data_IF_271837252628
#
_entry.id   IF_271837252628
#
_cell.length_a   1.000
_cell.length_b   1.000
_cell.length_c   1.000
_cell.angle_alpha   90.00
_cell.angle_beta   90.00
_cell.angle_gamma   90.00
#
_symmetry.space_group_name_H-M   'P 1'
#
loop_
_entity.id
_entity.type
_entity.pdbx_description
1 polymer ?
#
# COMPACT_ATOMS: atom_id res chain seq x y z
N UNK A 1 -4.24 15.80 19.92
CA UNK A 1 -3.24 15.07 19.41
C UNK A 1 -2.85 15.64 18.69
N UNK A 2 -3.32 15.60 17.48
CA UNK A 2 -2.53 15.88 16.09
C UNK A 2 -2.19 17.43 15.76
N UNK A 3 -2.90 18.40 16.71
CA UNK A 3 -1.87 19.62 17.37
C UNK A 3 -1.02 19.85 17.96
N UNK A 4 -0.60 18.85 18.41
CA UNK A 4 0.94 18.76 19.28
C UNK A 4 1.76 18.31 18.79
N UNK A 5 1.84 18.02 17.09
CA UNK A 5 2.99 16.81 16.63
C UNK A 5 2.66 15.81 16.76
N UNK A 6 1.94 14.77 17.08
CA UNK A 6 1.41 13.49 17.45
C UNK A 6 2.31 12.86 16.27
N UNK A 7 1.47 12.99 14.84
CA UNK A 7 2.32 12.08 13.29
C UNK A 7 3.62 12.32 13.67
N UNK A 8 4.47 13.89 13.60
CA UNK A 8 5.79 13.95 13.44
C UNK A 8 6.61 12.86 14.55
N UNK A 9 5.96 12.98 15.80
CA UNK A 9 6.67 12.24 16.89
C UNK A 9 6.62 10.53 16.70
N UNK A 10 5.46 10.17 15.86
CA UNK A 10 5.46 8.79 15.25
C UNK A 10 6.07 8.43 14.53
N UNK A 11 6.68 9.07 13.62
CA UNK A 11 7.23 9.38 12.00
C UNK A 11 8.93 9.19 12.50
N UNK A 12 9.21 10.08 13.53
CA UNK A 12 10.70 9.69 14.05
C UNK A 12 10.63 8.74 14.82
N UNK A 13 9.62 8.30 15.77
CA UNK A 13 9.72 6.90 16.48
C UNK A 13 10.05 6.04 15.81
N UNK A 14 9.50 4.97 14.10
CA UNK A 14 9.33 4.79 13.67
C UNK A 14 11.08 4.58 12.97
N UNK A 15 11.34 6.21 12.77
CA UNK A 15 12.38 5.60 11.84
C UNK A 15 13.89 5.66 13.05
N UNK A 16 13.92 5.51 14.37
CA UNK A 16 14.37 5.49 15.40
C UNK A 16 13.69 3.41 15.27
N UNK A 17 12.88 3.36 15.13
CA UNK A 17 12.82 1.79 15.30
C UNK A 17 13.52 1.22 14.69
N UNK A 18 13.72 1.23 13.32
CA UNK A 18 14.36 0.49 12.07
C UNK A 18 15.98 0.74 12.56
N UNK A 19 16.40 1.22 13.28
CA UNK A 19 17.80 1.37 13.59
C UNK A 19 18.26 0.42 15.03
N UNK A 20 17.56 0.02 15.79
CA UNK A 20 17.57 -1.01 16.37
C UNK A 20 18.29 -2.25 16.23
N UNK A 21 19.17 -3.10 17.14
CA UNK A 21 19.53 -3.95 16.61
C UNK A 21 19.01 -5.07 16.72
N UNK A 22 17.88 -5.18 17.34
CA UNK A 22 16.39 -5.77 17.46
C UNK A 22 15.13 -5.11 17.31
N UNK A 23 15.21 -4.78 16.07
CA UNK A 23 13.38 -4.27 15.95
C UNK A 23 12.72 -5.35 15.78
N UNK A 24 11.34 -5.21 17.07
CA UNK A 24 10.46 -6.14 16.79
C UNK A 24 9.23 -5.86 15.94
N UNK A 25 8.52 -6.82 14.90
CA UNK A 25 7.74 -6.05 14.37
C UNK A 25 6.59 -5.41 14.94
N UNK A 26 6.25 -5.88 15.94
CA UNK A 26 5.15 -5.87 17.30
C UNK A 26 5.15 -3.97 17.09
N UNK A 27 5.96 -3.47 17.68
CA UNK A 27 6.72 -2.59 17.93
C UNK A 27 6.58 -1.63 16.82
N UNK A 28 6.80 -1.63 15.77
CA UNK A 28 6.88 -0.86 14.46
C UNK A 28 5.26 -0.95 14.19
N UNK A 29 4.38 -1.99 14.60
CA UNK A 29 3.11 -2.52 13.75
C UNK A 29 2.33 -1.33 14.86
N UNK A 30 2.41 -1.16 16.08
CA UNK A 30 1.31 -0.54 16.88
C UNK A 30 1.85 1.19 16.18
N UNK A 31 3.13 1.84 15.73
CA UNK A 31 3.66 2.72 15.56
C UNK A 31 2.95 3.00 14.32
N UNK A 32 3.18 2.42 13.49
CA UNK A 32 1.87 2.27 11.80
C UNK A 32 0.25 2.15 12.55
N UNK A 33 -0.07 1.41 13.10
CA UNK A 33 -1.46 1.93 13.73
C UNK A 33 -1.60 2.93 13.87
N UNK A 34 -1.03 3.71 15.21
CA UNK A 34 -1.05 4.93 15.68
C UNK A 34 -1.03 6.11 14.08
N UNK A 35 -0.38 5.73 13.56
CA UNK A 35 -0.35 7.01 12.40
C UNK A 35 -1.09 6.45 11.54
N UNK A 36 -2.05 5.13 11.47
CA UNK A 36 -3.17 4.99 10.90
C UNK A 36 -4.57 5.88 11.55
N UNK A 37 -4.55 5.71 12.81
CA UNK A 37 -5.63 6.34 13.40
C UNK A 37 -5.68 7.68 12.85
N UNK A 38 -4.39 8.35 13.31
CA UNK A 38 -4.41 9.83 13.60
C UNK A 38 -4.22 10.50 11.84
N UNK A 39 -4.41 9.71 10.76
CA UNK A 39 -4.26 9.85 9.42
C UNK A 39 -5.51 9.87 8.63
N UNK A 40 -6.39 8.14 9.45
CA UNK A 40 -7.29 7.62 8.63
C UNK A 40 -7.96 8.58 8.36
N UNK A 41 -8.76 9.19 7.28
CA UNK A 41 -10.11 9.79 7.47
C UNK A 41 -9.96 11.48 7.96
N UNK A 42 -8.81 11.74 8.81
CA UNK A 42 -8.43 12.87 9.15
C UNK A 42 -7.88 14.15 8.43
N UNK A 43 -8.50 15.10 8.41
CA UNK A 43 -7.46 15.81 6.75
C UNK A 43 -6.29 16.58 8.04
N UNK A 44 -6.62 16.88 9.23
CA UNK A 44 -5.37 17.30 10.09
C UNK A 44 -3.89 16.55 10.35
N UNK A 45 -4.57 15.84 10.53
CA UNK A 45 -3.62 14.49 10.46
C UNK A 45 -2.44 14.42 9.36
N UNK A 46 -3.98 14.20 8.02
CA UNK A 46 -2.90 14.16 6.71
C UNK A 46 -1.94 15.31 6.46
N UNK A 47 -2.57 16.17 6.47
CA UNK A 47 -1.64 17.68 6.80
C UNK A 47 -0.80 17.65 7.43
N UNK A 48 -1.00 17.32 8.98
CA UNK A 48 0.80 17.10 9.50
C UNK A 48 1.80 16.19 8.96
N UNK A 49 1.53 15.25 8.73
CA UNK A 49 2.16 14.25 7.48
C UNK A 49 3.00 15.06 6.93
N UNK A 50 2.38 15.67 5.50
CA UNK A 50 2.77 16.70 4.93
C UNK A 50 2.98 17.73 5.44
N UNK A 51 3.07 18.36 7.21
CA UNK A 51 4.03 19.68 7.31
C UNK A 51 5.52 18.82 8.03
N UNK A 52 5.58 17.84 8.07
CA UNK A 52 6.84 17.35 8.25
C UNK A 52 7.66 16.83 7.07
N UNK A 53 7.14 17.02 5.60
CA UNK A 53 7.71 16.54 4.49
C UNK A 53 8.59 17.92 4.02
N UNK A 54 9.52 17.65 3.80
CA UNK A 54 10.56 18.79 3.13
C UNK A 54 9.98 19.25 1.64
N UNK A 55 9.28 18.67 1.07
CA UNK A 55 8.66 18.83 -0.74
C UNK A 55 9.11 17.63 -1.11
N UNK A 56 10.21 16.71 -0.45
CA UNK A 56 11.04 15.35 -0.72
C UNK A 56 10.65 14.30 -1.52
N UNK A 57 9.45 13.78 -0.19
CA UNK A 57 8.63 13.02 0.62
C UNK A 57 9.16 12.09 1.02
N UNK A 58 10.24 12.88 2.00
CA UNK A 58 11.19 12.18 2.86
C UNK A 58 10.72 11.49 4.09
N UNK A 59 9.94 12.51 4.40
CA UNK A 59 9.14 11.99 5.61
C UNK A 59 8.01 11.20 6.00
N UNK A 60 7.65 10.28 4.53
CA UNK A 60 6.33 8.97 4.37
C UNK A 60 7.55 7.72 4.31
N UNK A 61 9.17 8.13 4.36
CA UNK A 61 10.01 6.92 4.16
C UNK A 61 9.95 6.06 5.65
N UNK A 62 9.70 6.33 6.61
CA UNK A 62 9.65 5.47 7.55
C UNK A 62 8.51 4.57 7.75
N UNK A 63 7.30 4.77 7.25
CA UNK A 63 5.73 4.05 7.31
C UNK A 63 6.04 3.17 6.06
N UNK A 64 6.64 3.67 4.97
CA UNK A 64 6.73 3.00 3.71
C UNK A 64 7.96 1.58 3.86
N UNK A 65 8.94 2.00 4.47
CA UNK A 65 9.71 0.82 5.17
C UNK A 65 8.46 -0.45 5.79
N UNK A 66 8.21 0.11 6.62
CA UNK A 66 7.07 -1.23 6.99
C UNK A 66 6.51 -1.76 6.40
N UNK A 67 6.37 -1.35 4.91
CA UNK A 67 5.39 -2.39 3.88
C UNK A 67 6.86 -4.12 3.64
N UNK A 68 6.64 -4.89 4.04
CA UNK A 68 7.27 -5.91 4.77
C UNK A 68 6.09 -7.25 4.28
N UNK A 69 6.72 -8.00 3.34
CA UNK A 69 5.85 -8.66 2.81
C UNK A 69 6.39 -10.11 3.83
N UNK A 70 7.66 -10.10 4.52
CA UNK A 70 8.38 -11.14 5.18
C UNK A 70 7.31 -10.55 7.00
N UNK A 71 6.81 -9.94 7.10
CA UNK A 71 5.93 -9.68 7.86
C UNK A 71 4.24 -9.19 8.26
N UNK A 72 3.80 -10.61 7.68
CA UNK A 72 2.48 -10.27 7.66
C UNK A 72 1.34 -8.87 8.55
N UNK A 73 1.36 -9.27 10.04
CA UNK A 73 0.83 -8.21 10.43
C UNK A 73 1.00 -6.53 10.16
N UNK A 74 2.51 -6.32 10.74
CA UNK A 74 3.37 -5.22 10.11
C UNK A 74 2.95 -4.75 8.81
N UNK A 75 2.92 -5.68 7.54
CA UNK A 75 2.56 -5.38 6.02
C UNK A 75 0.96 -5.43 5.82
N UNK A 76 -0.34 -5.65 6.47
CA UNK A 76 -1.15 -5.32 6.63
C UNK A 76 -1.56 -4.02 7.30
N UNK A 77 -1.06 -3.75 8.32
CA UNK A 77 -1.01 -2.41 8.93
C UNK A 77 -0.71 -0.98 8.02
N UNK A 78 0.61 -1.70 7.29
CA UNK A 78 1.28 -0.72 6.42
C UNK A 78 0.92 -0.32 5.80
N UNK A 79 0.05 -1.28 4.51
CA UNK A 79 -0.27 -1.12 3.36
C UNK A 79 -1.62 -0.75 3.41
N UNK A 80 -2.46 -0.45 4.30
CA UNK A 80 -3.37 -0.06 4.89
C UNK A 80 -3.43 1.54 4.71
N UNK A 81 -2.51 1.87 5.75
CA UNK A 81 -2.21 3.28 6.37
C UNK A 81 -1.54 4.13 4.75
N UNK A 82 -0.62 3.74 3.73
CA UNK A 82 -0.02 3.68 2.44
C UNK A 82 -1.07 3.99 1.76
N UNK A 83 -1.72 3.38 1.21
CA UNK A 83 -3.16 2.69 0.86
C UNK A 83 -4.31 4.08 1.01
N UNK A 84 -4.75 4.82 2.40
CA UNK A 84 -5.09 5.76 2.76
C UNK A 84 -4.40 6.76 2.58
N UNK A 85 -3.35 6.89 3.01
CA UNK A 85 -2.58 8.15 2.30
C UNK A 85 -2.46 8.58 0.95
N UNK A 86 -2.23 7.47 -0.31
CA UNK A 86 -2.07 7.90 -1.40
C UNK A 86 -3.50 7.89 -1.95
N UNK A 87 -4.52 7.29 -1.32
CA UNK A 87 -6.22 7.82 -1.87
C UNK A 87 -6.20 9.29 -1.70
N UNK A 88 -5.77 10.03 -0.34
CA UNK A 88 -5.86 11.58 -0.27
C UNK A 88 -5.09 12.55 -0.76
N UNK A 89 -3.55 11.89 -0.93
CA UNK A 89 -2.70 12.88 -1.80
C UNK A 89 -2.23 12.34 -2.80
N UNK A 90 -2.68 12.81 -4.25
CA UNK A 90 -2.12 13.06 -5.65
C UNK A 90 -0.01 12.95 -5.26
N UNK A 91 0.54 13.81 -4.75
CA UNK A 91 1.67 14.05 -4.67
C UNK A 91 2.45 12.85 -3.75
N UNK A 92 1.82 12.35 -2.96
CA UNK A 92 2.39 11.32 -2.20
C UNK A 92 2.25 10.39 -3.28
N UNK A 93 1.10 9.61 -4.11
CA UNK A 93 1.57 8.67 -5.08
C UNK A 93 2.27 8.84 -6.19
N UNK A 94 2.59 10.36 -6.41
CA UNK A 94 3.73 10.34 -7.20
C UNK A 94 4.98 9.95 -6.94
N UNK A 95 5.56 10.76 -5.94
CA UNK A 95 6.35 10.35 -4.77
C UNK A 95 6.69 8.73 -4.73
N UNK A 96 5.82 8.21 -4.06
CA UNK A 96 5.42 6.55 -3.98
C UNK A 96 5.98 5.72 -5.60
N UNK A 97 5.64 6.36 -6.57
CA UNK A 97 6.02 6.01 -7.53
C UNK A 97 7.10 6.11 -8.28
N UNK A 98 8.09 7.24 -8.09
CA UNK A 98 9.42 7.72 -8.30
C UNK A 98 10.41 7.90 -7.44
N UNK A 99 10.11 8.06 -5.80
CA UNK A 99 11.03 8.60 -4.87
C UNK A 99 11.46 6.82 -4.00
N UNK A 100 10.44 6.33 -4.03
CA UNK A 100 10.50 4.74 -3.37
C UNK A 100 10.36 3.54 -4.40
N UNK A 101 11.18 3.44 -5.60
CA UNK A 101 11.27 2.63 -6.68
C UNK A 101 10.96 1.25 -5.82
N UNK A 102 11.74 0.71 -4.75
CA UNK A 102 11.51 -0.65 -4.03
C UNK A 102 9.54 -0.76 -3.86
N UNK A 103 8.94 -0.15 -3.73
CA UNK A 103 7.68 -0.19 -3.56
C UNK A 103 6.76 -0.94 -4.65
N UNK A 104 7.48 -0.17 -5.69
CA UNK A 104 6.75 -0.32 -7.41
C UNK A 104 7.05 -1.55 -8.01
N UNK A 105 8.84 -1.88 -7.33
CA UNK A 105 9.56 -3.17 -8.28
C UNK A 105 9.38 -3.77 -7.36
N UNK A 106 9.38 -4.02 -6.04
CA UNK A 106 9.99 -5.11 -5.59
C UNK A 106 8.26 -5.57 -4.32
N UNK A 107 8.11 -4.41 -3.44
CA UNK A 107 7.54 -5.03 -2.67
C UNK A 107 5.92 -5.16 -2.71
N UNK A 108 5.63 -4.42 -4.02
CA UNK A 108 3.77 -4.52 -4.41
C UNK A 108 3.65 -5.42 -5.22
N UNK A 109 4.76 -6.26 -5.98
CA UNK A 109 4.65 -7.62 -6.45
C UNK A 109 4.62 -8.49 -5.74
N UNK A 110 5.33 -8.72 -4.05
CA UNK A 110 5.16 -9.48 -3.29
C UNK A 110 4.02 -9.67 -1.87
N UNK A 111 3.16 -8.69 -2.10
CA UNK A 111 2.25 -8.27 -1.44
C UNK A 111 0.81 -8.60 -2.06
N UNK A 112 1.19 -8.60 -3.46
CA UNK A 112 0.09 -9.27 -4.36
C UNK A 112 -0.01 -10.78 -4.09
N UNK A 113 1.33 -11.29 -4.35
CA UNK A 113 1.11 -12.55 -3.67
C UNK A 113 1.22 -13.11 -2.49
N UNK A 114 0.53 -12.55 -1.25
CA UNK A 114 0.60 -12.35 -0.15
C UNK A 114 -0.65 -13.68 0.03
N UNK A 115 -0.29 -14.52 0.79
CA UNK A 115 -1.38 -15.90 1.49
C UNK A 115 -2.71 -15.02 2.77
N UNK A 116 -2.41 -13.35 2.99
CA UNK A 116 -3.06 -13.19 3.53
C UNK A 116 -4.30 -12.19 2.28
N UNK A 117 -5.58 -12.61 1.90
CA UNK A 117 -6.59 -11.85 1.44
C UNK A 117 -6.54 -10.45 1.30
N UNK A 118 -6.45 -10.05 2.65
CA UNK A 118 -6.92 -8.68 2.91
C UNK A 118 -5.68 -7.95 2.40
N UNK A 119 -4.18 -8.04 2.38
CA UNK A 119 -2.99 -7.71 2.29
C UNK A 119 -3.44 -7.55 0.77
N UNK A 120 -3.54 -8.89 -0.06
CA UNK A 120 -3.97 -8.87 -1.77
C UNK A 120 -4.81 -8.03 -1.95
N UNK A 121 -6.21 -7.43 -0.99
CA UNK A 121 -6.89 -6.47 -1.52
C UNK A 121 -6.57 -5.03 -1.86
N UNK A 122 -5.75 -5.02 -0.26
CA UNK A 122 -5.61 -3.23 0.05
C UNK A 122 -3.54 -3.33 -1.74
N UNK A 123 -3.33 -4.10 -1.68
CA UNK A 123 -2.35 -4.28 -2.69
C UNK A 123 -3.11 -3.93 -4.03
N UNK A 124 -3.82 -4.58 -4.47
CA UNK A 124 -4.38 -4.31 -5.63
C UNK A 124 -5.03 -2.94 -5.39
N UNK A 125 -5.96 -2.24 -4.72
CA UNK A 125 -6.60 -0.76 -4.50
C UNK A 125 -5.18 0.07 -4.41
N UNK A 126 -4.33 -0.01 -3.50
CA UNK A 126 -2.98 0.35 -4.24
C UNK A 126 -2.64 0.56 -5.42
N UNK A 127 -2.28 -0.49 -6.07
CA UNK A 127 -2.02 -0.72 -7.51
C UNK A 127 -2.98 0.31 -8.07
N UNK A 128 -4.29 0.25 -7.96
CA UNK A 128 -5.03 0.89 -9.27
C UNK A 128 -5.07 2.57 -8.83
N UNK A 129 -4.81 2.88 -7.02
CA UNK A 129 -3.99 4.19 -7.31
C UNK A 129 -2.76 5.08 -8.01
N UNK A 130 -1.72 3.62 -8.18
CA UNK A 130 -0.82 3.88 -8.16
C UNK A 130 -0.94 3.83 -10.62
N UNK A 131 -1.59 3.17 -10.85
CA UNK A 131 -1.23 2.78 -12.60
C UNK A 131 -1.19 4.20 -13.27
N UNK A 132 -2.36 5.09 -12.70
CA UNK A 132 -2.40 6.59 -13.42
C UNK A 132 -1.23 7.30 -13.51
N UNK A 133 0.11 6.81 -12.54
CA UNK A 133 0.96 7.88 -12.37
C UNK A 133 1.61 7.90 -12.99
N UNK A 134 2.92 8.20 -13.28
CA UNK A 134 3.81 8.37 -14.79
C UNK A 134 5.17 7.87 -13.94
N UNK A 135 5.44 6.95 -14.45
CA UNK A 135 6.50 5.90 -14.43
C UNK A 135 6.22 4.52 -13.38
N UNK A 136 4.73 4.48 -12.94
CA UNK A 136 4.15 2.73 -12.14
C UNK A 136 4.09 2.08 -13.10
N UNK A 137 3.77 2.08 -14.07
CA UNK A 137 2.83 1.04 -15.27
C UNK A 137 4.88 1.08 -15.63
N UNK A 138 5.30 1.24 -16.02
CA UNK A 138 6.68 0.53 -16.83
C UNK A 138 7.40 -0.16 -16.12
N UNK A 139 7.65 0.21 -14.69
CA UNK A 139 8.33 0.18 -13.54
C UNK A 139 8.10 -1.29 -12.83
N UNK A 140 6.33 -1.62 -12.53
CA UNK A 140 5.74 -2.73 -12.77
C UNK A 140 5.72 -3.57 -13.47
N UNK A 141 5.85 -3.43 -14.59
CA UNK A 141 5.27 -4.00 -15.73
C UNK A 141 6.88 -4.51 -16.22
N UNK A 142 7.57 -4.18 -16.03
CA UNK A 142 9.75 -4.34 -15.97
C UNK A 142 10.25 -5.33 -15.05
N UNK A 143 9.15 -5.70 -13.90
CA UNK A 143 9.53 -6.79 -12.97
C UNK A 143 8.73 -7.70 -12.46
N UNK A 144 7.50 -8.04 -14.16
CA UNK A 144 6.79 -9.06 -14.31
C UNK A 144 5.32 -9.05 -13.58
N UNK A 145 5.10 -7.75 -12.92
CA UNK A 145 3.51 -7.45 -11.89
C UNK A 145 2.35 -7.81 -12.90
N UNK A 146 2.71 -7.63 -14.51
CA UNK A 146 1.46 -8.41 -15.28
C UNK A 146 1.04 -9.94 -15.01
N UNK A 147 2.07 -10.60 -14.94
CA UNK A 147 1.92 -12.09 -14.70
C UNK A 147 1.73 -12.36 -13.32
N UNK A 148 2.08 -11.45 -12.09
CA UNK A 148 1.00 -11.44 -11.21
C UNK A 148 -0.10 -11.59 -10.76
N UNK A 149 -1.06 -10.11 -11.52
CA UNK A 149 -1.94 -9.82 -11.59
C UNK A 149 -2.78 -11.14 -12.77
N UNK A 150 -2.36 -11.51 -13.77
CA UNK A 150 -3.10 -12.67 -14.39
C UNK A 150 -3.09 -13.69 -13.50
N UNK A 151 -2.26 -14.58 -12.81
CA UNK A 151 -2.23 -15.45 -12.02
C UNK A 151 -3.57 -14.98 -11.04
N UNK A 152 -3.63 -14.14 -10.33
CA UNK A 152 -4.76 -13.18 -9.49
C UNK A 152 -6.18 -13.83 -10.38
N UNK A 153 -6.53 -13.16 -11.77
CA UNK A 153 -7.68 -13.16 -12.58
C UNK A 153 -7.84 -14.71 -12.71
N UNK A 154 -6.70 -15.78 -12.97
CA UNK A 154 -6.82 -16.70 -13.67
C UNK A 154 -7.57 -17.42 -12.28
N UNK A 155 -6.94 -17.43 -11.27
CA UNK A 155 -7.33 -18.18 -9.75
C UNK A 155 -8.27 -18.05 -9.32
N UNK A 156 -8.76 -16.61 -8.93
CA UNK A 156 -10.19 -16.42 -8.74
C UNK A 156 -11.22 -16.50 -9.96
N UNK A 157 -11.04 -16.82 -11.14
CA UNK A 157 -12.28 -17.56 -12.40
C UNK A 157 -12.27 -19.03 -12.28
N UNK A 158 -11.18 -19.70 -11.71
CA UNK A 158 -11.20 -21.21 -11.34
C UNK A 158 -12.30 -21.52 -10.54
N UNK A 159 -12.31 -20.74 -8.81
CA UNK A 159 -12.91 -20.89 -7.75
C UNK A 159 -14.54 -20.29 -8.20
N UNK A 160 -14.57 -19.31 -8.87
CA UNK A 160 -16.00 -19.02 -9.41
C UNK A 160 -16.49 -19.90 -10.21
N UNK A 161 -16.36 -20.63 -10.88
CA UNK A 161 -16.80 -21.67 -11.50
C UNK A 161 -17.27 -23.33 -10.86
N UNK A 162 -16.70 -23.03 -9.76
CA UNK A 162 -17.24 -24.14 -8.11
C UNK A 162 -18.58 -23.77 -7.40
N UNK A 163 -18.48 -22.36 -7.61
CA UNK A 163 -19.11 -21.52 -6.70
C UNK A 163 -20.67 -20.69 -7.31
N UNK A 164 -21.17 -21.35 -8.11
CA UNK A 164 -22.58 -20.88 -8.96
C UNK A 164 -23.66 -21.17 -7.91
N UNK A 165 -23.98 -20.11 -7.08
CA UNK A 165 -25.15 -19.92 -6.63
C UNK A 165 -24.84 -18.52 -5.88
N UNK A 166 -25.53 -17.72 -6.16
CA UNK A 166 -26.40 -16.76 -5.81
C UNK A 166 -25.57 -15.28 -5.53
N UNK A 167 -25.22 -13.93 -6.17
CA UNK A 167 -25.13 -12.97 -6.07
C UNK A 167 -26.39 -11.85 -5.86
N UNK A 168 -26.37 -11.46 -4.56
CA UNK A 168 -26.64 -9.87 -4.13
C UNK A 168 -25.37 -9.09 -4.55
N UNK A 169 -25.63 -7.76 -4.90
CA UNK A 169 -24.36 -6.45 -4.84
C UNK A 169 -23.05 -6.69 -3.41
N UNK A 170 -22.15 -7.89 -4.49
CA UNK A 170 -21.29 -7.96 -3.48
C UNK A 170 -19.91 -7.12 -3.62
N UNK A 171 -19.27 -7.13 -2.76
CA UNK A 171 -17.87 -5.92 -3.06
C UNK A 171 -16.99 -6.48 -4.02
N UNK A 172 -16.13 -5.60 -4.69
CA UNK A 172 -15.58 -6.27 -5.89
C UNK A 172 -14.36 -7.73 -5.40
N UNK A 173 -14.25 -8.68 -6.30
CA UNK A 173 -13.72 -9.41 -5.69
C UNK A 173 -12.20 -9.32 -6.41
N UNK A 174 -11.35 -9.85 -5.45
CA UNK A 174 -9.68 -9.98 -6.51
C UNK A 174 -9.32 -9.84 -7.51
N UNK A 175 -10.14 -10.87 -8.12
CA UNK A 175 -10.45 -11.08 -10.00
C UNK A 175 -10.90 -9.84 -10.21
N UNK A 176 -11.52 -8.96 -9.98
CA UNK A 176 -12.77 -7.91 -11.04
C UNK A 176 -11.34 -6.48 -10.64
N UNK A 177 -10.55 -6.63 -8.80
CA UNK A 177 -9.90 -5.56 -8.83
C UNK A 177 -8.69 -5.88 -9.69
N UNK A 178 -7.96 -7.02 -9.72
CA UNK A 178 -6.79 -6.91 -10.93
C UNK A 178 -7.02 -6.84 -12.04
N UNK A 179 -7.81 -7.58 -12.66
CA UNK A 179 -8.53 -7.30 -13.96
C UNK A 179 -8.53 -5.77 -14.28
N UNK A 180 -9.41 -4.90 -13.70
CA UNK A 180 -9.44 -3.58 -13.32
C UNK A 180 -8.00 -2.82 -13.68
N UNK A 181 -7.05 -3.15 -12.97
CA UNK A 181 -5.34 -2.71 -13.04
C UNK A 181 -4.89 -3.30 -13.89
N UNK A 182 -4.90 -4.41 -14.87
CA UNK A 182 -4.59 -4.77 -16.04
C UNK A 182 -4.74 -4.26 -16.86
N UNK A 183 -6.02 -3.84 -17.06
CA UNK A 183 -6.83 -2.59 -18.43
C UNK A 183 -6.07 -1.68 -18.19
N UNK A 184 -6.54 -1.29 -16.87
CA UNK A 184 -5.20 0.57 -16.76
C UNK A 184 -4.02 0.35 -17.36
N UNK A 185 -3.47 -0.54 -17.17
CA UNK A 185 -1.61 -1.11 -17.49
C UNK A 185 -1.37 -1.39 -18.71
N UNK A 186 -2.52 -2.02 -19.51
CA UNK A 186 -2.43 -1.82 -21.26
C UNK A 186 -2.76 -1.34 -21.95
N UNK A 187 -3.80 0.08 -21.35
CA UNK A 187 -4.12 0.65 -22.27
C UNK A 187 -3.65 2.30 -22.15
N UNK A 188 -2.73 2.14 -21.42
CA UNK A 188 -1.83 3.43 -21.11
C UNK A 188 -0.54 3.73 -21.89
#
# INVERSE_FOLDING_TARGET
AVEHGAVTKLLAALDKASRLTEPTDEYEEDLVACCGVLTGGHPAGIAQLFSADCGDGSAFAPIVRCLRPGSPRLAAVSIDVVTGVAAASPQFREWLSHGEESVTRTRLPLLLQSSSPAVRETALQLCGLLVATKGFSRAFQSVGGVQVLQTIVDETSEDARDSDAMTLRAAPTHGELARKVLNELLFL
#
